data_IF_134826873483
#
_entry.id   IF_134826873483
#
_cell.length_a   1.000
_cell.length_b   1.000
_cell.length_c   1.000
_cell.angle_alpha   90.00
_cell.angle_beta   90.00
_cell.angle_gamma   90.00
#
_symmetry.space_group_name_H-M   'P 1'
#
loop_
_entity.id
_entity.type
_entity.pdbx_description
1 polymer ?
#
# COMPACT_ATOMS: atom_id res chain seq x y z
N UNK A 1 -16.31 -15.04 55.85
CA UNK A 1 -17.33 -14.81 54.58
C UNK A 1 -16.34 -15.21 53.59
N UNK A 2 -16.83 -16.74 52.82
CA UNK A 2 -16.35 -17.33 51.81
C UNK A 2 -16.82 -16.96 50.36
N UNK A 3 -16.29 -16.43 49.73
CA UNK A 3 -17.39 -16.51 48.17
C UNK A 3 -16.58 -17.17 47.29
N UNK A 4 -16.70 -18.45 47.14
CA UNK A 4 -16.47 -19.28 45.96
C UNK A 4 -17.00 -18.56 44.91
N UNK A 5 -16.62 -19.00 43.29
CA UNK A 5 -16.54 -19.10 41.95
C UNK A 5 -17.23 -18.08 41.42
N UNK A 6 -16.21 -18.32 40.36
CA UNK A 6 -15.68 -17.24 38.87
C UNK A 6 -14.61 -17.87 38.06
N UNK A 7 -13.74 -18.78 38.16
CA UNK A 7 -13.90 -19.67 36.83
C UNK A 7 -14.01 -18.96 35.43
N UNK A 8 -13.01 -17.69 35.09
CA UNK A 8 -13.60 -16.98 33.49
C UNK A 8 -12.55 -18.02 32.23
N UNK A 9 -13.50 -19.08 32.27
CA UNK A 9 -12.81 -19.95 31.01
C UNK A 9 -12.87 -19.09 30.01
N UNK A 10 -11.15 -18.11 29.85
CA UNK A 10 -11.37 -17.32 28.32
C UNK A 10 -11.47 -18.63 27.01
N UNK A 11 -12.32 -18.66 26.51
CA UNK A 11 -12.35 -19.62 25.48
C UNK A 11 -11.21 -18.85 24.58
N UNK A 12 -9.82 -19.29 24.77
CA UNK A 12 -9.15 -19.27 23.26
C UNK A 12 -9.65 -19.88 21.78
N UNK A 13 -10.17 -18.82 20.98
CA UNK A 13 -10.11 -19.30 19.77
C UNK A 13 -8.69 -19.84 19.21
N UNK A 14 -8.95 -20.94 19.30
CA UNK A 14 -7.34 -21.41 18.35
C UNK A 14 -7.69 -21.63 17.17
N UNK A 15 -7.65 -19.88 16.25
CA UNK A 15 -6.90 -20.24 14.94
C UNK A 15 -5.55 -20.52 14.81
N UNK A 16 -5.58 -22.20 14.95
CA UNK A 16 -4.47 -23.19 14.50
C UNK A 16 -5.00 -24.27 13.83
N UNK A 17 -5.44 -23.49 12.69
CA UNK A 17 -6.11 -24.66 11.60
C UNK A 17 -4.59 -25.10 10.60
N UNK A 18 -3.69 -25.08 11.62
CA UNK A 18 -1.97 -26.06 10.95
C UNK A 18 -2.95 -27.28 10.84
N UNK A 19 -3.94 -27.08 9.28
CA UNK A 19 -3.82 -28.45 8.07
C UNK A 19 -2.63 -28.58 7.67
N UNK A 20 -1.74 -29.46 8.06
CA UNK A 20 -0.95 -30.55 6.80
C UNK A 20 -1.77 -30.39 5.38
N UNK A 21 -0.93 -29.29 4.52
CA UNK A 21 -1.48 -29.13 3.27
C UNK A 21 -0.12 -29.07 2.82
N UNK A 22 1.23 -30.03 2.74
CA UNK A 22 2.14 -30.21 2.27
C UNK A 22 1.38 -30.98 0.81
N UNK A 23 1.09 -29.80 -0.33
CA UNK A 23 0.96 -30.51 -1.74
C UNK A 23 0.30 -29.26 -2.16
N UNK A 24 0.98 -28.64 -3.11
CA UNK A 24 0.15 -27.26 -4.26
C UNK A 24 -0.73 -26.33 -4.07
N UNK A 25 -0.43 -26.07 -2.03
CA UNK A 25 -1.13 -24.53 -2.06
C UNK A 25 -0.56 -23.29 -2.40
N UNK A 26 -1.22 -22.56 -3.41
CA UNK A 26 -0.62 -21.08 -3.42
C UNK A 26 -1.51 -20.53 -3.08
N UNK A 27 -1.12 -19.05 -2.38
CA UNK A 27 -2.02 -18.41 -2.53
C UNK A 27 -3.23 -17.84 -2.79
N UNK A 28 -4.53 -17.89 -2.51
CA UNK A 28 -6.04 -17.80 -3.12
C UNK A 28 -6.10 -15.94 -3.78
N UNK A 29 -6.66 -16.07 -4.70
CA UNK A 29 -7.08 -14.70 -5.29
C UNK A 29 -7.36 -13.83 -4.69
N UNK A 30 -8.11 -14.20 -3.50
CA UNK A 30 -9.18 -13.59 -2.54
C UNK A 30 -7.61 -13.20 -1.75
N UNK A 31 -7.27 -13.75 -0.91
CA UNK A 31 -6.31 -14.08 -0.02
C UNK A 31 -5.23 -12.51 -0.62
N UNK A 32 -4.96 -13.13 -1.79
CA UNK A 32 -4.07 -12.10 -2.63
C UNK A 32 -4.62 -10.15 -2.87
N UNK A 33 -6.06 -10.36 -3.02
CA UNK A 33 -6.52 -9.16 -3.27
C UNK A 33 -6.57 -8.47 -2.15
N UNK A 34 -7.09 -9.16 -1.15
CA UNK A 34 -7.13 -8.54 0.12
C UNK A 34 -5.70 -7.89 0.59
N UNK A 35 -4.96 -8.93 0.81
CA UNK A 35 -3.43 -8.09 1.11
C UNK A 35 -2.97 -6.70 0.05
N UNK A 36 -3.57 -6.82 -1.13
CA UNK A 36 -3.36 -5.50 -2.04
C UNK A 36 -4.58 -4.02 -1.58
N UNK A 37 -5.66 -4.92 -1.19
CA UNK A 37 -6.48 -3.45 -0.72
C UNK A 37 -6.16 -3.11 0.65
N UNK A 38 -5.92 -3.80 1.71
CA UNK A 38 -5.02 -3.23 2.69
C UNK A 38 -3.92 -2.47 3.14
N UNK A 39 -2.81 -2.83 1.65
CA UNK A 39 -1.45 -1.76 1.42
C UNK A 39 -2.33 -0.73 0.65
N UNK A 40 -2.85 -0.67 -0.36
CA UNK A 40 -3.64 0.72 -0.60
C UNK A 40 -4.45 1.35 -0.39
N UNK A 41 -5.02 1.09 0.71
CA UNK A 41 -6.08 2.34 1.48
C UNK A 41 -5.10 2.51 2.61
N UNK A 42 -3.59 2.22 2.88
CA UNK A 42 -2.80 2.70 3.36
C UNK A 42 -1.83 4.00 3.13
N UNK A 43 -1.73 3.24 1.48
CA UNK A 43 -0.99 4.41 0.39
C UNK A 43 -1.54 5.53 0.05
N UNK A 44 -3.13 5.61 -0.22
CA UNK A 44 -4.08 6.38 -0.57
C UNK A 44 -4.36 7.45 0.24
N UNK A 45 -4.11 6.98 1.86
CA UNK A 45 -4.40 8.09 3.13
C UNK A 45 -2.81 8.85 2.80
N UNK A 46 -1.54 7.81 2.64
CA UNK A 46 -0.40 8.73 2.90
C UNK A 46 -0.13 9.59 1.76
N UNK A 47 -0.48 9.08 0.43
CA UNK A 47 -0.71 10.54 -0.80
C UNK A 47 -0.99 11.54 -0.64
N UNK A 48 -2.75 11.51 -0.42
CA UNK A 48 -3.43 12.37 0.42
C UNK A 48 -3.11 13.38 1.41
N UNK A 49 -2.15 13.21 2.69
CA UNK A 49 -1.81 13.45 3.85
C UNK A 49 -0.29 14.35 3.30
N UNK A 50 0.49 13.22 2.44
CA UNK A 50 1.66 13.83 2.08
C UNK A 50 1.43 15.51 0.91
N UNK A 51 0.23 15.47 -0.41
CA UNK A 51 0.11 16.01 -0.97
C UNK A 51 -0.62 17.48 0.26
N UNK A 52 -1.28 17.26 0.24
CA UNK A 52 -1.67 18.35 1.86
C UNK A 52 -0.47 19.36 2.19
N UNK A 53 0.46 18.45 2.99
CA UNK A 53 1.74 18.93 3.62
C UNK A 53 2.81 19.70 2.39
N UNK A 54 2.82 19.25 1.57
CA UNK A 54 3.89 19.50 0.08
C UNK A 54 4.11 20.96 0.04
N UNK A 55 3.21 22.14 0.82
CA UNK A 55 3.74 23.77 0.46
C UNK A 55 4.16 24.21 1.69
N UNK A 56 3.67 23.11 2.94
CA UNK A 56 3.89 23.31 4.49
C UNK A 56 5.13 23.14 4.96
N UNK A 57 5.57 21.71 4.40
CA UNK A 57 6.17 21.34 5.17
C UNK A 57 7.12 19.59 3.94
N UNK A 58 7.63 20.23 3.04
CA UNK A 58 8.03 19.77 1.69
C UNK A 58 9.00 18.50 2.00
N UNK A 59 9.64 18.51 2.93
CA UNK A 59 10.63 17.34 3.29
C UNK A 59 9.91 16.11 3.96
N UNK A 60 8.77 17.01 5.25
CA UNK A 60 8.05 15.61 5.85
C UNK A 60 7.21 15.04 4.89
N UNK A 61 6.60 15.82 3.94
CA UNK A 61 5.50 15.21 2.96
C UNK A 61 6.37 14.13 1.79
N UNK A 62 7.48 14.63 1.56
CA UNK A 62 8.23 13.62 0.64
C UNK A 62 8.26 12.33 1.22
N UNK A 63 9.63 12.55 2.45
CA UNK A 63 9.37 11.35 3.38
C UNK A 63 8.40 10.09 3.68
N UNK A 64 7.68 10.98 4.15
CA UNK A 64 6.19 10.45 4.35
C UNK A 64 5.87 9.52 3.53
N UNK A 65 5.75 9.85 1.66
CA UNK A 65 5.20 9.23 0.43
C UNK A 65 6.19 8.24 0.39
N UNK A 66 7.70 8.41 0.43
CA UNK A 66 8.64 7.56 0.10
C UNK A 66 8.55 6.56 0.85
N UNK A 67 8.26 6.36 2.25
CA UNK A 67 8.20 5.25 3.21
C UNK A 67 6.69 4.94 2.80
N UNK A 68 5.71 5.03 2.77
CA UNK A 68 4.74 4.91 2.08
C UNK A 68 4.20 4.18 1.06
N UNK A 69 5.32 4.08 -0.14
CA UNK A 69 5.79 3.40 -1.23
C UNK A 69 6.31 2.03 -0.71
N UNK A 70 7.44 2.41 -0.15
CA UNK A 70 7.85 0.93 0.55
C UNK A 70 7.19 0.25 0.99
N UNK A 71 6.27 0.69 2.20
CA UNK A 71 5.64 -0.09 2.80
C UNK A 71 4.51 -0.80 1.86
N UNK A 72 4.14 -0.39 0.98
CA UNK A 72 3.16 -0.80 -0.16
C UNK A 72 3.58 -1.74 -1.08
N UNK A 73 5.14 -1.32 -1.33
CA UNK A 73 6.28 -2.49 -2.01
C UNK A 73 6.50 -3.52 -1.13
N UNK A 74 6.51 -3.32 0.30
CA UNK A 74 7.00 -4.69 1.24
C UNK A 74 5.63 -5.33 1.29
N UNK A 75 4.83 -5.09 1.08
CA UNK A 75 2.92 -5.81 1.22
C UNK A 75 2.58 -6.40 0.18
N UNK A 76 3.09 -5.60 -0.78
CA UNK A 76 2.67 -6.35 -1.95
C UNK A 76 3.87 -7.45 -3.08
N UNK A 77 4.62 -7.18 -2.14
CA UNK A 77 5.66 -8.45 -2.42
C UNK A 77 5.48 -10.01 -1.71
N UNK A 78 4.82 -10.14 -0.86
CA UNK A 78 3.90 -11.18 0.00
C UNK A 78 3.03 -11.72 -0.95
N UNK A 79 2.71 -11.58 -1.74
CA UNK A 79 1.55 -11.30 -3.12
C UNK A 79 2.39 -12.82 -3.49
N UNK A 80 2.12 -14.04 -3.53
CA UNK A 80 2.17 -15.08 -4.12
C UNK A 80 1.37 -15.39 -5.49
N UNK A 81 0.11 -15.11 -5.66
CA UNK A 81 -0.62 -15.52 -6.61
C UNK A 81 -0.69 -14.50 -7.51
N UNK A 82 0.07 -15.40 -8.67
CA UNK A 82 0.63 -14.96 -9.79
C UNK A 82 0.26 -13.45 -10.99
N UNK A 83 -1.30 -14.03 -11.13
CA UNK A 83 -1.91 -12.85 -11.86
C UNK A 83 -2.10 -11.26 -10.78
N UNK A 84 -2.39 -11.86 -9.62
CA UNK A 84 -2.49 -10.40 -8.56
C UNK A 84 -1.36 -9.87 -8.26
N UNK A 85 -0.25 -10.62 -8.18
CA UNK A 85 1.08 -10.05 -7.90
C UNK A 85 1.95 -9.22 -9.45
N UNK A 86 1.45 -10.02 -10.66
CA UNK A 86 2.00 -9.00 -12.23
C UNK A 86 1.11 -7.52 -12.02
N UNK A 87 -0.14 -7.59 -11.83
CA UNK A 87 -0.65 -6.22 -11.71
C UNK A 87 -0.04 -5.17 -10.53
N UNK A 88 -0.09 -5.68 -9.16
CA UNK A 88 0.55 -5.23 -7.91
C UNK A 88 2.24 -4.86 -8.48
N UNK A 89 2.83 -5.81 -8.56
CA UNK A 89 4.09 -4.72 -9.57
C UNK A 89 4.20 -3.99 -10.24
N UNK A 90 3.16 -3.87 -11.33
CA UNK A 90 2.87 -2.71 -12.48
C UNK A 90 2.61 -1.68 -11.76
N UNK A 91 1.45 -1.49 -10.39
CA UNK A 91 1.56 -0.38 -9.55
C UNK A 91 2.43 0.01 -9.18
N UNK A 92 3.45 -0.88 -8.06
CA UNK A 92 4.18 -0.09 -7.77
C UNK A 92 5.57 0.33 -8.43
N UNK A 93 5.44 0.19 -9.55
CA UNK A 93 6.64 0.73 -10.46
C UNK A 93 6.12 1.93 -11.07
N UNK A 94 4.84 2.17 -11.17
CA UNK A 94 3.72 3.68 -11.68
C UNK A 94 4.28 4.77 -10.67
N UNK A 95 4.05 4.05 -9.08
CA UNK A 95 4.31 4.48 -7.60
C UNK A 95 5.71 4.84 -7.38
N UNK A 96 6.04 4.46 -8.05
CA UNK A 96 7.65 4.90 -8.04
C UNK A 96 8.25 5.94 -8.85
N UNK A 97 7.62 6.22 -10.14
CA UNK A 97 7.55 7.34 -10.58
C UNK A 97 7.22 8.51 -10.31
N UNK A 98 5.60 7.98 -9.27
CA UNK A 98 4.73 9.11 -9.26
C UNK A 98 5.68 9.90 -7.95
N UNK A 99 6.17 8.55 -7.00
CA UNK A 99 6.87 9.36 -6.04
C UNK A 99 8.74 10.23 -6.44
N UNK A 100 8.93 9.72 -7.47
CA UNK A 100 10.06 10.36 -7.87
C UNK A 100 10.02 12.23 -8.11
N UNK A 101 8.64 11.91 -9.13
CA UNK A 101 7.75 13.59 -9.59
C UNK A 101 7.73 14.03 -8.21
N UNK A 102 6.95 13.65 -7.39
CA UNK A 102 7.10 14.45 -6.17
C UNK A 102 7.80 14.72 -5.48
N UNK A 103 9.13 13.75 -5.19
CA UNK A 103 9.76 14.27 -4.58
C UNK A 103 10.99 15.36 -4.81
N UNK A 104 10.92 15.37 -6.28
CA UNK A 104 11.70 16.62 -7.08
C UNK A 104 10.44 18.04 -7.36
N UNK A 105 9.16 17.71 -6.89
CA UNK A 105 8.26 18.99 -6.68
C UNK A 105 8.75 19.65 -5.81
N UNK A 106 9.06 18.37 -3.98
CA UNK A 106 9.20 19.08 -3.05
C UNK A 106 10.43 19.89 -2.94
N UNK A 107 11.95 19.37 -3.59
CA UNK A 107 13.04 19.52 -3.57
C UNK A 107 12.82 21.26 -3.93
N UNK A 108 12.05 21.19 -5.70
CA UNK A 108 11.64 22.56 -6.07
C UNK A 108 11.16 23.32 -4.89
N UNK A 109 10.11 23.07 -4.38
CA UNK A 109 9.38 23.71 -3.33
C UNK A 109 10.53 24.62 -2.38
N UNK A 110 11.39 23.44 -1.83
CA UNK A 110 12.36 23.93 -0.68
C UNK A 110 13.50 24.63 -1.20
N UNK A 111 13.52 25.02 -2.69
CA UNK A 111 14.51 25.66 -3.70
C UNK A 111 13.91 26.89 -3.26
N UNK A 112 12.62 27.08 -3.95
CA UNK A 112 11.45 28.06 -4.20
C UNK A 112 11.84 27.96 -5.18
N UNK A 113 11.87 27.13 -6.11
CA UNK A 113 12.12 27.36 -7.59
C UNK A 113 10.57 26.92 -8.29
N UNK A 114 10.29 27.85 -9.37
CA UNK A 114 8.96 27.33 -10.12
C UNK A 114 9.20 26.63 -10.97
N UNK A 115 10.14 25.63 -11.28
CA UNK A 115 10.29 24.55 -12.33
C UNK A 115 9.78 23.42 -11.57
N UNK A 116 8.20 23.52 -10.79
CA UNK A 116 7.25 22.29 -11.29
C UNK A 116 7.26 21.74 -12.03
N UNK A 117 7.41 20.67 -12.55
CA UNK A 117 6.76 19.88 -13.61
C UNK A 117 5.89 19.36 -13.60
N UNK A 118 4.59 20.16 -13.54
CA UNK A 118 2.79 19.89 -12.65
C UNK A 118 2.31 18.74 -14.02
N UNK A 119 2.90 18.55 -15.41
CA UNK A 119 2.19 18.23 -16.42
C UNK A 119 3.01 16.16 -16.19
N UNK A 120 4.29 16.46 -15.75
CA UNK A 120 4.41 14.91 -15.20
C UNK A 120 4.58 14.36 -13.98
N UNK A 121 3.80 15.47 -13.14
CA UNK A 121 3.38 14.57 -11.89
C UNK A 121 1.89 14.43 -11.98
N UNK A 122 1.11 14.73 -12.84
CA UNK A 122 -0.07 14.58 -13.29
C UNK A 122 -0.31 13.26 -13.63
N UNK A 123 0.51 13.37 -15.11
CA UNK A 123 0.63 12.00 -16.08
C UNK A 123 1.77 10.86 -15.19
N UNK A 124 2.05 10.93 -14.12
CA UNK A 124 2.93 9.82 -12.90
C UNK A 124 1.75 9.65 -11.69
N UNK A 125 0.75 10.37 -11.63
CA UNK A 125 -0.21 10.17 -11.26
C UNK A 125 -1.17 9.02 -11.39
N UNK A 126 -1.73 9.63 -13.13
CA UNK A 126 -2.85 9.53 -13.83
C UNK A 126 -2.66 7.38 -14.01
N UNK A 127 -0.47 7.62 -14.48
CA UNK A 127 -0.01 6.20 -14.70
C UNK A 127 -0.53 5.19 -13.35
N UNK A 128 -0.60 5.64 -12.36
CA UNK A 128 -0.70 5.18 -10.81
C UNK A 128 -1.87 4.73 -11.13
N UNK A 129 -3.02 5.32 -10.94
CA UNK A 129 -4.55 5.66 -11.06
C UNK A 129 -4.99 3.95 -12.11
N UNK A 130 -4.65 4.27 -13.56
CA UNK A 130 -4.64 3.37 -14.55
C UNK A 130 -4.04 1.98 -13.99
N UNK A 131 -2.83 1.92 -13.23
CA UNK A 131 -2.21 0.83 -13.26
C UNK A 131 -3.43 -0.18 -12.11
N UNK A 132 -3.63 0.88 -10.74
CA UNK A 132 -4.59 0.53 -9.64
C UNK A 132 -5.51 -0.05 -10.10
N UNK A 133 -6.49 0.15 -10.88
CA UNK A 133 -7.72 -0.28 -11.87
C UNK A 133 -7.67 -1.17 -12.18
N UNK A 134 -5.97 -2.07 -13.05
CA UNK A 134 -5.86 -3.25 -13.20
C UNK A 134 -5.79 -4.23 -11.84
N UNK A 135 -5.39 -3.92 -10.86
CA UNK A 135 -5.49 -4.61 -10.06
C UNK A 135 -6.93 -5.03 -9.09
N UNK A 136 -7.49 -3.61 -9.36
CA UNK A 136 -9.02 -4.09 -8.70
C UNK A 136 -9.78 -4.83 -10.14
N UNK A 137 -9.95 -4.53 -11.54
CA UNK A 137 -10.43 -5.17 -12.23
C UNK A 137 -9.74 -7.12 -12.14
N UNK A 138 -8.12 -7.01 -12.09
CA UNK A 138 -8.17 -9.28 -11.29
C UNK A 138 -9.13 -9.10 -10.73
N UNK A 139 -9.32 -7.87 -9.09
CA UNK A 139 -9.91 -8.61 -7.91
C UNK A 139 -11.42 -8.63 -7.72
N UNK A 140 -11.69 -8.42 -9.11
CA UNK A 140 -13.37 -8.29 -9.40
C UNK A 140 -13.90 -8.78 -10.21
N UNK A 141 -12.91 -9.85 -11.23
CA UNK A 141 -13.41 -11.07 -11.71
C UNK A 141 -13.20 -12.46 -11.10
#
# INVERSE_FOLDING_TARGET
MARTRGTITIAASAVLAAALTGCAGGQSKAEACAVFSDADQALVTAISTSSGSLLEDPATAKTDLDSAVGDFESSVSKISHDEVRAKADGMTSALKTFNAQFAAAADATVEGSDDVDSEQLSDSLTAAENAESKVVQVCNS
#
